data_IF_590889181261
#
_entry.id   IF_590889181261
#
_cell.length_a   1.000
_cell.length_b   1.000
_cell.length_c   1.000
_cell.angle_alpha   90.00
_cell.angle_beta   90.00
_cell.angle_gamma   90.00
#
_symmetry.space_group_name_H-M   'P 1'
#
loop_
_entity.id
_entity.type
_entity.pdbx_description
1 polymer ?
#
# COMPACT_ATOMS: atom_id res chain seq x y z
N UNK A 1 20.10 -4.08 34.94
CA UNK A 1 21.50 -5.42 34.14
C UNK A 1 22.04 -4.81 33.01
N UNK A 2 23.44 -4.02 33.15
CA UNK A 2 23.74 -3.65 31.89
C UNK A 2 25.34 -4.81 31.72
N UNK A 3 25.35 -5.02 30.24
CA UNK A 3 26.31 -6.19 30.01
C UNK A 3 26.86 -5.37 28.87
N UNK A 4 28.22 -5.51 28.71
CA UNK A 4 28.88 -4.85 28.30
C UNK A 4 29.44 -4.80 26.63
N UNK A 5 29.70 -3.75 25.93
CA UNK A 5 29.90 -3.90 24.23
C UNK A 5 31.59 -4.46 24.30
N UNK A 6 31.40 -5.94 23.37
CA UNK A 6 32.70 -6.11 23.30
C UNK A 6 33.11 -5.62 21.74
N UNK A 7 33.98 -4.77 21.44
CA UNK A 7 34.73 -4.30 20.06
C UNK A 7 35.91 -5.59 19.81
N UNK A 8 35.96 -6.13 18.90
CA UNK A 8 36.99 -6.54 18.49
C UNK A 8 37.48 -6.56 17.09
N UNK A 9 38.86 -6.32 16.95
CA UNK A 9 39.71 -5.81 16.28
C UNK A 9 40.41 -6.28 15.06
N UNK A 10 40.38 -5.45 13.66
CA UNK A 10 41.34 -5.96 13.18
C UNK A 10 41.92 -7.36 12.43
N UNK A 11 42.02 -6.95 10.90
CA UNK A 11 42.52 -8.06 9.99
C UNK A 11 43.22 -6.90 8.99
N UNK A 12 44.23 -6.29 8.46
CA UNK A 12 44.69 -5.71 7.40
C UNK A 12 46.10 -6.47 7.12
N UNK A 13 46.35 -6.56 5.83
CA UNK A 13 47.58 -6.57 5.35
C UNK A 13 47.23 -6.77 3.75
N UNK A 14 47.83 -6.83 2.93
CA UNK A 14 48.87 -5.59 2.22
C UNK A 14 49.23 -5.99 1.02
N UNK A 15 49.15 -4.88 0.22
CA UNK A 15 50.12 -4.40 -1.22
C UNK A 15 50.33 -5.48 -2.64
N UNK A 16 50.30 -5.03 -3.33
CA UNK A 16 51.05 -5.46 -4.93
C UNK A 16 50.52 -4.21 -6.21
N UNK A 17 50.39 -3.96 -6.75
CA UNK A 17 52.24 -3.21 -7.51
C UNK A 17 51.78 -2.29 -8.42
N UNK A 18 52.67 -1.51 -8.67
CA UNK A 18 52.84 -0.43 -9.51
C UNK A 18 52.67 -1.15 -11.31
N UNK A 19 52.02 0.18 -12.11
CA UNK A 19 52.18 -0.56 -13.77
C UNK A 19 52.28 0.77 -14.57
N UNK A 20 52.50 2.18 -14.32
CA UNK A 20 52.71 2.94 -15.26
C UNK A 20 53.60 2.90 -16.37
N UNK A 21 52.80 3.30 -17.51
CA UNK A 21 52.98 2.76 -18.95
C UNK A 21 52.10 4.02 -19.84
N UNK A 22 53.35 5.14 -20.25
CA UNK A 22 52.72 6.23 -20.88
C UNK A 22 53.07 5.98 -22.13
N UNK A 23 52.41 6.68 -23.01
CA UNK A 23 53.03 7.18 -24.37
C UNK A 23 52.58 6.58 -25.65
N UNK A 24 51.91 6.88 -26.70
CA UNK A 24 51.80 7.64 -27.76
C UNK A 24 50.26 7.84 -28.52
N UNK A 25 50.31 9.32 -29.17
CA UNK A 25 48.94 9.76 -29.59
C UNK A 25 49.05 9.38 -30.91
N UNK A 26 47.47 8.70 -30.81
CA UNK A 26 46.76 8.53 -32.45
C UNK A 26 44.97 8.99 -32.37
N UNK A 27 45.57 10.66 -32.97
CA UNK A 27 44.34 11.53 -32.95
C UNK A 27 43.30 10.97 -34.33
N UNK A 28 42.71 10.30 -34.52
CA UNK A 28 41.75 9.78 -35.67
C UNK A 28 40.17 9.93 -35.16
N UNK A 29 40.20 11.41 -35.94
CA UNK A 29 38.77 11.93 -36.10
C UNK A 29 37.63 11.20 -36.65
N UNK A 30 36.94 10.27 -35.66
CA UNK A 30 35.89 9.68 -36.02
C UNK A 30 34.88 10.20 -35.13
N UNK A 31 33.83 10.49 -36.02
CA UNK A 31 32.37 11.78 -35.76
C UNK A 31 31.82 11.54 -34.64
N UNK A 32 31.27 12.43 -33.86
CA UNK A 32 30.09 12.43 -32.91
C UNK A 32 29.17 12.46 -33.43
N UNK A 33 29.02 10.45 -33.01
CA UNK A 33 27.63 9.60 -32.96
C UNK A 33 27.48 8.59 -32.49
N UNK A 34 27.44 8.61 -31.08
CA UNK A 34 27.25 7.68 -30.16
C UNK A 34 26.21 8.27 -28.48
N UNK A 35 26.61 9.71 -28.70
CA UNK A 35 25.97 10.28 -27.32
C UNK A 35 24.84 10.16 -26.86
N UNK A 36 23.81 9.96 -28.71
CA UNK A 36 22.15 10.29 -28.58
C UNK A 36 21.71 8.83 -28.48
N UNK A 37 22.63 7.96 -28.91
CA UNK A 37 22.30 6.75 -28.78
C UNK A 37 22.13 5.97 -27.12
N UNK A 38 22.50 6.17 -25.96
CA UNK A 38 22.51 6.04 -24.97
C UNK A 38 21.68 7.33 -24.21
N UNK A 39 21.62 8.59 -24.74
CA UNK A 39 20.26 9.02 -24.19
C UNK A 39 18.86 8.97 -24.30
N UNK A 40 18.30 8.47 -25.72
CA UNK A 40 17.46 7.66 -26.19
C UNK A 40 17.10 6.44 -25.42
N UNK A 41 18.09 5.57 -25.50
CA UNK A 41 18.04 4.80 -24.77
C UNK A 41 17.21 4.47 -23.01
N UNK A 42 17.73 5.76 -22.60
CA UNK A 42 17.48 5.54 -21.20
C UNK A 42 15.74 6.47 -21.29
N UNK A 43 15.92 7.63 -22.20
CA UNK A 43 14.36 8.25 -21.85
C UNK A 43 13.34 6.69 -22.62
N UNK A 44 13.74 6.02 -23.45
CA UNK A 44 12.79 4.98 -23.65
C UNK A 44 12.74 3.88 -23.27
N UNK A 45 13.43 3.48 -22.15
CA UNK A 45 12.92 2.62 -21.27
C UNK A 45 12.46 3.34 -19.64
N UNK A 46 12.71 4.54 -19.16
CA UNK A 46 11.69 5.29 -18.85
C UNK A 46 10.50 5.93 -19.08
N UNK A 47 10.09 5.75 -20.25
CA UNK A 47 8.97 5.88 -20.79
C UNK A 47 8.04 4.79 -20.82
N UNK A 48 8.89 3.45 -20.88
CA UNK A 48 8.37 2.15 -21.02
C UNK A 48 8.02 1.93 -19.62
N UNK A 49 8.87 2.21 -18.61
CA UNK A 49 8.54 1.68 -17.21
C UNK A 49 7.73 2.97 -16.71
N UNK A 50 7.61 3.89 -16.79
CA UNK A 50 6.25 4.77 -16.66
C UNK A 50 5.04 4.38 -17.23
N UNK A 51 4.84 3.67 -18.69
CA UNK A 51 3.67 3.04 -19.30
C UNK A 51 3.38 1.67 -18.81
N UNK A 52 4.46 1.27 -18.66
CA UNK A 52 4.26 -0.05 -17.78
C UNK A 52 3.61 0.20 -16.39
N UNK A 53 4.20 1.18 -15.58
CA UNK A 53 2.87 1.63 -14.17
C UNK A 53 1.78 2.38 -14.60
N UNK A 54 1.51 3.10 -15.41
CA UNK A 54 0.25 3.58 -15.89
C UNK A 54 -0.48 2.08 -16.28
N UNK A 55 0.01 1.06 -17.35
CA UNK A 55 -0.99 -0.31 -17.07
C UNK A 55 -0.99 -0.92 -16.15
N UNK A 56 0.25 -1.00 -15.02
CA UNK A 56 -0.50 -1.88 -13.62
C UNK A 56 -1.34 -1.44 -13.07
N UNK A 57 -2.28 -2.19 -12.76
CA UNK A 57 -3.27 -1.54 -12.11
C UNK A 57 -2.64 -1.62 -10.35
N UNK A 58 -3.30 -0.85 -9.55
CA UNK A 58 -2.59 -0.81 -8.08
C UNK A 58 -3.25 -1.96 -7.44
N UNK A 59 -2.53 -2.56 -6.58
CA UNK A 59 -2.79 -3.99 -6.15
C UNK A 59 -2.78 -4.45 -4.57
N UNK A 60 -3.44 -5.29 -3.91
CA UNK A 60 -2.68 -6.02 -2.70
C UNK A 60 -3.49 -7.05 -2.94
N UNK A 61 -2.02 -7.98 -2.37
CA UNK A 61 -2.64 -9.41 -2.80
C UNK A 61 -1.40 -10.13 -1.64
N UNK A 62 -1.98 -11.11 -1.08
CA UNK A 62 -1.98 -11.92 -0.24
C UNK A 62 -2.10 -12.45 1.35
N UNK A 63 -1.63 -13.36 2.24
CA UNK A 63 -2.26 -13.86 3.13
C UNK A 63 -1.23 -13.59 4.48
N UNK A 64 -1.27 -13.45 5.61
CA UNK A 64 -0.39 -13.12 6.86
C UNK A 64 -1.28 -13.88 7.96
N UNK A 65 -0.78 -14.14 8.96
CA UNK A 65 -0.84 -14.15 10.13
C UNK A 65 -0.11 -13.26 11.00
N UNK A 66 -0.84 -12.63 11.92
CA UNK A 66 -0.16 -11.49 12.51
C UNK A 66 0.28 -11.72 13.98
N UNK A 67 1.05 -11.21 14.68
CA UNK A 67 1.36 -11.28 16.12
C UNK A 67 0.34 -9.83 16.52
N UNK A 68 -0.16 -10.44 17.52
CA UNK A 68 -1.22 -8.92 18.47
C UNK A 68 -0.62 -8.93 19.85
N UNK A 69 -0.42 -7.73 20.65
CA UNK A 69 -0.20 -7.52 21.78
C UNK A 69 -1.28 -8.25 22.68
N UNK A 70 -2.49 -7.92 22.20
CA UNK A 70 -3.53 -7.85 23.44
C UNK A 70 -3.90 -9.30 23.10
N UNK A 71 -3.45 -10.15 22.20
CA UNK A 71 -4.08 -11.43 22.34
C UNK A 71 -2.50 -12.76 21.36
N UNK A 72 -1.41 -12.77 22.22
CA UNK A 72 -0.06 -13.16 22.35
C UNK A 72 -0.34 -14.92 21.49
N UNK A 73 -1.47 -15.19 22.11
CA UNK A 73 -1.43 -16.89 22.25
C UNK A 73 -2.82 -17.36 20.74
N UNK A 74 -3.09 -16.26 20.42
CA UNK A 74 -4.11 -16.46 19.07
C UNK A 74 -3.88 -16.54 17.67
N UNK A 75 -4.18 -17.01 17.13
CA UNK A 75 -3.90 -17.39 15.67
C UNK A 75 -5.05 -16.48 14.50
N UNK A 76 -4.35 -15.07 14.55
CA UNK A 76 -5.59 -13.89 13.86
C UNK A 76 -4.62 -14.37 12.31
N UNK A 77 -5.41 -14.18 11.21
CA UNK A 77 -5.05 -14.80 9.64
C UNK A 77 -6.17 -13.33 8.97
N UNK A 78 -4.88 -13.28 8.19
CA UNK A 78 -5.73 -11.94 6.98
C UNK A 78 -5.86 -12.35 5.82
N UNK A 79 -6.10 -12.43 4.78
CA UNK A 79 -6.18 -13.06 3.04
C UNK A 79 -6.66 -11.41 2.38
N UNK A 80 -6.38 -10.99 2.11
CA UNK A 80 -6.34 -9.77 1.54
C UNK A 80 -6.11 -10.01 -0.68
N UNK A 81 -7.01 -9.63 -1.15
CA UNK A 81 -7.05 -9.74 -2.54
C UNK A 81 -8.27 -8.52 -2.97
N UNK A 82 -7.18 -7.35 -3.61
CA UNK A 82 -7.79 -6.24 -4.29
C UNK A 82 -6.97 -5.19 -4.96
N UNK A 83 -8.12 -5.33 -6.04
CA UNK A 83 -7.08 -4.37 -7.40
C UNK A 83 -7.98 -3.45 -7.32
N UNK A 84 -7.63 -1.84 -7.97
CA UNK A 84 -8.04 -0.79 -8.13
C UNK A 84 -8.96 -0.56 -9.84
N UNK A 85 -10.27 -0.22 -9.29
CA UNK A 85 -11.03 -0.34 -9.88
C UNK A 85 -11.69 1.28 -10.61
N UNK A 86 -10.89 2.30 -10.75
CA UNK A 86 -10.95 3.87 -10.28
C UNK A 86 -12.74 3.78 -11.27
N UNK A 87 -13.06 4.78 -10.89
CA UNK A 87 -14.26 5.35 -11.22
C UNK A 87 -15.65 4.78 -11.64
N UNK A 88 -15.65 3.88 -11.23
CA UNK A 88 -16.41 2.67 -11.18
C UNK A 88 -17.87 2.71 -10.78
N UNK A 89 -17.66 3.20 -9.13
CA UNK A 89 -18.61 3.29 -8.32
C UNK A 89 -18.99 4.71 -7.86
N UNK A 90 -20.44 5.22 -8.70
CA UNK A 90 -21.35 6.19 -8.33
C UNK A 90 -21.28 6.70 -6.37
N UNK A 91 -21.13 7.97 -6.60
CA UNK A 91 -21.72 8.06 -4.74
C UNK A 91 -22.21 9.79 -5.27
N UNK A 92 -23.34 9.48 -4.02
CA UNK A 92 -24.28 10.46 -4.38
C UNK A 92 -23.83 11.59 -3.82
N UNK A 93 -24.57 12.75 -4.65
CA UNK A 93 -23.42 14.20 -4.42
C UNK A 93 -22.45 14.21 -4.82
N UNK A 94 -21.51 13.44 -5.89
CA UNK A 94 -20.48 14.27 -6.33
C UNK A 94 -21.17 13.70 -7.86
N UNK A 95 -20.67 14.60 -9.00
CA UNK A 95 -20.46 14.69 -10.32
C UNK A 95 -19.37 14.03 -11.09
N UNK A 96 -19.32 12.46 -10.10
CA UNK A 96 -18.51 11.84 -10.90
C UNK A 96 -18.82 10.43 -11.35
N UNK A 97 -18.15 9.85 -12.05
CA UNK A 97 -18.53 8.37 -12.18
C UNK A 97 -18.43 7.42 -11.23
N UNK A 98 -17.16 7.80 -10.31
CA UNK A 98 -16.79 7.19 -9.06
C UNK A 98 -15.80 7.83 -8.44
N UNK A 99 -14.81 8.05 -7.68
CA UNK A 99 -13.80 8.33 -6.85
C UNK A 99 -12.57 6.86 -7.66
N UNK A 100 -11.25 8.33 -7.93
CA UNK A 100 -10.11 7.43 -8.77
C UNK A 100 -9.64 6.34 -7.46
N UNK A 101 -10.15 6.44 -6.40
CA UNK A 101 -9.68 5.38 -5.26
C UNK A 101 -10.52 4.18 -5.49
N UNK A 102 -11.75 4.48 -6.33
CA UNK A 102 -12.43 2.77 -6.27
C UNK A 102 -11.61 1.68 -6.79
N UNK A 103 -11.87 0.84 -5.54
CA UNK A 103 -11.53 -0.69 -5.89
C UNK A 103 -12.34 -1.92 -5.45
N UNK A 104 -11.84 -3.21 -6.07
CA UNK A 104 -13.20 -4.46 -5.64
C UNK A 104 -11.96 -5.15 -5.63
N UNK A 105 -12.65 -6.44 -4.80
CA UNK A 105 -12.05 -7.27 -4.19
C UNK A 105 -12.31 -8.02 -2.83
N UNK A 106 -11.83 -8.56 -1.97
CA UNK A 106 -11.89 -9.27 -0.74
C UNK A 106 -11.23 -9.47 0.42
N UNK A 107 -11.74 -9.01 1.62
CA UNK A 107 -10.65 -9.72 2.74
C UNK A 107 -11.30 -10.39 3.43
N UNK A 108 -10.79 -11.38 3.69
CA UNK A 108 -10.94 -12.53 4.88
C UNK A 108 -10.12 -12.53 6.27
N UNK A 109 -10.78 -12.51 6.87
CA UNK A 109 -10.62 -12.52 8.63
C UNK A 109 -10.89 -13.94 9.72
N UNK A 110 -9.91 -13.82 9.75
CA UNK A 110 -10.15 -15.12 10.91
C UNK A 110 -9.39 -15.43 12.37
N UNK A 111 -9.53 -15.45 13.49
CA UNK A 111 -9.42 -15.27 14.77
C UNK A 111 -9.69 -16.74 15.31
N UNK A 112 -8.80 -17.52 15.86
CA UNK A 112 -8.53 -18.39 16.62
C UNK A 112 -8.17 -18.38 17.88
N UNK A 113 -8.57 -18.63 19.08
CA UNK A 113 -7.81 -18.62 20.09
C UNK A 113 -8.66 -20.34 20.99
N UNK A 114 -7.85 -20.59 22.12
CA UNK A 114 -7.80 -22.29 22.59
C UNK A 114 -9.22 -22.10 23.46
N UNK A 115 -9.97 -23.08 22.67
CA UNK A 115 -10.83 -23.58 23.52
C UNK A 115 -12.22 -22.45 23.41
N UNK A 116 -12.77 -21.34 22.15
CA UNK A 116 -12.92 -20.97 21.76
C UNK A 116 -13.36 -20.84 20.60
N UNK A 117 -14.50 -20.89 19.91
CA UNK A 117 -15.12 -20.98 18.25
C UNK A 117 -14.78 -19.86 17.36
N UNK A 118 -13.87 -20.19 16.31
CA UNK A 118 -13.58 -19.36 15.73
C UNK A 118 -14.15 -18.50 14.86
N UNK A 119 -14.20 -17.34 14.98
CA UNK A 119 -14.14 -15.88 14.63
C UNK A 119 -14.02 -15.90 12.89
N UNK A 120 -14.66 -15.49 12.53
CA UNK A 120 -14.01 -15.07 10.62
C UNK A 120 -15.39 -14.32 10.37
N UNK A 121 -14.98 -12.98 9.44
CA UNK A 121 -15.28 -12.82 8.49
C UNK A 121 -15.15 -12.34 7.08
N UNK A 122 -15.72 -12.61 6.17
CA UNK A 122 -15.27 -12.06 4.45
C UNK A 122 -16.13 -10.49 4.20
N UNK A 123 -15.32 -9.37 3.62
CA UNK A 123 -15.88 -8.65 3.48
C UNK A 123 -15.62 -8.26 1.91
N UNK A 124 -16.12 -7.52 1.52
CA UNK A 124 -15.85 -6.62 -0.12
C UNK A 124 -15.16 -5.27 -0.36
N UNK A 125 -14.49 -4.87 -0.95
CA UNK A 125 -13.28 -4.09 -1.11
C UNK A 125 -14.31 -3.24 -1.34
N UNK A 126 -13.89 -1.96 -0.80
CA UNK A 126 -14.78 -0.47 -2.03
C UNK A 126 -13.98 0.44 -2.30
N UNK A 127 -12.89 0.37 -1.52
CA UNK A 127 -11.86 1.64 -1.48
C UNK A 127 -10.35 1.05 -1.22
N UNK A 128 -9.54 1.58 -2.41
CA UNK A 128 -8.11 0.91 -2.35
C UNK A 128 -7.48 2.46 -2.21
N UNK A 129 -6.45 3.11 -1.89
CA UNK A 129 -4.91 3.91 -2.31
C UNK A 129 -3.68 2.91 -1.49
N UNK A 130 -2.82 2.81 -2.75
CA UNK A 130 -1.25 2.56 -2.47
C UNK A 130 -0.14 3.39 -2.60
N UNK A 131 0.65 3.31 -1.98
CA UNK A 131 2.11 4.01 -2.21
C UNK A 131 3.32 3.72 -1.22
N UNK A 132 4.55 4.04 -1.68
CA UNK A 132 5.88 3.23 -1.07
C UNK A 132 5.44 1.67 -0.57
N UNK A 133 5.06 0.95 -1.10
CA UNK A 133 4.58 -0.76 -0.55
C UNK A 133 3.68 -0.78 0.12
N UNK A 134 3.00 0.36 0.53
CA UNK A 134 1.98 0.14 1.74
C UNK A 134 0.54 0.62 0.98
N UNK A 135 -0.18 -0.31 1.53
CA UNK A 135 -1.68 -0.29 0.88
C UNK A 135 -2.72 0.41 1.82
N UNK A 136 -3.88 1.46 1.58
CA UNK A 136 -4.73 1.35 2.61
C UNK A 136 -5.79 0.99 1.77
N UNK A 137 -7.24 0.19 2.79
CA UNK A 137 -8.10 -0.03 1.89
C UNK A 137 -9.70 -0.06 3.05
N UNK A 138 -10.32 0.12 2.33
CA UNK A 138 -11.94 -0.12 3.27
C UNK A 138 -12.89 -1.47 2.70
N UNK A 139 -13.45 -2.26 3.76
CA UNK A 139 -13.39 -3.56 2.77
C UNK A 139 -15.21 -3.34 3.92
N UNK A 140 -16.35 -3.53 3.22
CA UNK A 140 -18.21 -3.69 3.97
C UNK A 140 -18.19 -5.25 4.10
N UNK A 141 -18.25 -5.70 5.34
CA UNK A 141 -18.61 -7.39 5.82
C UNK A 141 -19.70 -7.79 4.92
N UNK A 142 -19.89 -8.94 4.40
CA UNK A 142 -20.70 -9.09 3.09
C UNK A 142 -21.19 -10.57 4.29
N UNK A 143 -20.26 -11.21 5.13
CA UNK A 143 -20.52 -12.47 5.09
C UNK A 143 -19.37 -12.50 6.99
N UNK A 144 -20.14 -12.70 8.06
CA UNK A 144 -19.47 -13.14 9.31
C UNK A 144 -20.24 -13.46 10.79
N UNK A 145 -19.59 -14.36 11.40
CA UNK A 145 -20.32 -14.98 12.40
C UNK A 145 -19.88 -13.95 14.10
N UNK A 146 -19.07 -12.87 13.80
CA UNK A 146 -18.55 -11.68 14.84
C UNK A 146 -18.67 -9.93 14.64
N UNK A 147 -19.10 -10.01 13.03
CA UNK A 147 -19.53 -9.18 12.71
C UNK A 147 -20.78 -8.48 12.10
N UNK A 148 -21.00 -7.30 12.10
CA UNK A 148 -22.65 -7.09 11.76
C UNK A 148 -22.14 -7.35 10.03
N UNK A 149 -23.06 -7.68 9.22
CA UNK A 149 -23.57 -7.76 7.60
C UNK A 149 -23.56 -5.89 7.90
N UNK A 150 -22.71 -5.51 6.62
CA UNK A 150 -23.00 -4.10 6.25
C UNK A 150 -22.07 -3.39 7.30
N UNK A 151 -21.15 -3.36 7.90
CA UNK A 151 -19.73 -2.91 8.66
C UNK A 151 -19.12 -2.52 7.63
N UNK A 152 -18.55 -1.46 7.62
CA UNK A 152 -17.36 -0.76 7.06
C UNK A 152 -16.19 -0.69 8.10
N UNK A 153 -15.02 -1.19 7.64
CA UNK A 153 -13.69 -1.13 8.33
C UNK A 153 -12.30 -0.77 7.58
N UNK A 154 -11.53 -0.11 7.95
CA UNK A 154 -10.13 -0.15 7.74
C UNK A 154 -9.18 -0.90 7.81
N UNK A 155 -8.60 -0.93 6.19
CA UNK A 155 -7.23 -2.28 6.61
C UNK A 155 -6.55 -1.24 5.86
N UNK A 156 -4.84 -1.46 6.66
CA UNK A 156 -3.79 -0.73 6.32
C UNK A 156 -2.52 -2.42 5.71
N UNK A 157 -1.90 -2.15 4.87
CA UNK A 157 -0.68 -3.43 5.11
C UNK A 157 0.19 -2.68 4.26
N UNK A 158 1.58 -2.66 4.98
CA UNK A 158 3.00 -2.03 4.78
C UNK A 158 4.24 -3.33 4.32
N UNK A 159 4.09 -3.45 3.30
CA UNK A 159 5.73 -4.61 2.93
C UNK A 159 6.70 -4.20 3.87
N UNK A 160 7.27 -5.44 4.21
CA UNK A 160 8.52 -5.01 4.92
C UNK A 160 10.03 -5.19 3.92
N UNK A 161 10.85 -3.91 4.53
CA UNK A 161 11.95 -3.65 3.93
C UNK A 161 13.02 -3.99 4.79
N UNK A 162 14.37 -4.71 4.00
CA UNK A 162 15.62 -5.03 5.07
C UNK A 162 15.32 -6.12 5.36
N UNK A 163 14.53 -7.01 5.64
CA UNK A 163 14.39 -8.13 6.38
C UNK A 163 13.53 -7.71 7.36
N UNK A 164 12.77 -6.91 7.51
CA UNK A 164 11.37 -6.31 8.14
C UNK A 164 10.18 -7.26 8.04
N UNK A 165 9.70 -7.97 8.84
CA UNK A 165 7.87 -7.89 8.42
C UNK A 165 7.36 -7.22 8.23
N UNK A 166 6.20 -7.90 7.00
CA UNK A 166 4.87 -7.10 6.63
C UNK A 166 4.61 -6.53 8.13
N UNK A 167 3.56 -5.31 7.73
CA UNK A 167 2.68 -4.85 9.16
C UNK A 167 0.96 -5.05 8.58
N UNK A 168 0.07 -4.90 9.39
CA UNK A 168 -1.21 -5.06 8.98
C UNK A 168 -1.78 -3.76 10.08
N UNK A 169 -2.60 -3.26 9.39
CA UNK A 169 -3.45 -2.44 10.24
C UNK A 169 -4.95 -3.03 10.09
N UNK A 170 -5.39 -2.42 11.39
CA UNK A 170 -6.98 -2.76 11.23
C UNK A 170 -7.73 -2.20 11.80
N UNK A 171 -8.75 -1.54 11.52
CA UNK A 171 -9.67 -0.40 12.31
C UNK A 171 -10.99 -0.63 13.02
N UNK A 172 -10.23 -1.50 14.05
CA UNK A 172 -11.23 -1.63 15.04
C UNK A 172 -10.21 -2.02 16.43
N UNK A 173 -10.72 -2.91 17.61
CA UNK A 173 -10.54 -2.99 19.30
C UNK A 173 -9.91 -2.07 19.97
N UNK A 174 -8.59 -1.29 19.43
CA UNK A 174 -7.78 -0.03 19.85
C UNK A 174 -7.45 1.16 19.01
N UNK A 175 -8.28 0.89 18.07
CA UNK A 175 -8.65 2.48 16.94
C UNK A 175 -10.24 2.62 17.06
N UNK A 176 -10.09 3.62 16.17
CA UNK A 176 -11.19 4.26 15.85
C UNK A 176 -12.68 4.20 16.24
N UNK A 177 -12.01 4.14 17.94
CA UNK A 177 -12.91 4.94 18.93
C UNK A 177 -13.42 7.12 18.83
N UNK A 178 -14.80 7.39 19.06
CA UNK A 178 -14.97 8.09 19.47
C UNK A 178 -14.63 9.06 20.79
N UNK A 179 -13.50 9.54 20.95
CA UNK A 179 -13.17 10.03 22.62
C UNK A 179 -14.37 10.40 23.38
N UNK A 180 -15.38 11.02 23.02
CA UNK A 180 -16.13 11.65 23.47
C UNK A 180 -17.64 11.57 23.35
N UNK A 181 -18.09 10.39 22.76
CA UNK A 181 -19.09 9.50 23.22
C UNK A 181 -19.39 8.11 23.46
N UNK A 182 -20.25 7.99 23.83
CA UNK A 182 -20.98 6.80 24.64
C UNK A 182 -22.22 6.47 23.71
N UNK A 183 -22.65 5.41 23.62
CA UNK A 183 -24.05 4.70 23.44
C UNK A 183 -24.99 5.22 24.90
N UNK A 184 -26.05 4.92 24.83
CA UNK A 184 -27.16 5.01 25.75
C UNK A 184 -27.16 4.19 27.05
N UNK A 185 -25.31 3.18 26.74
CA UNK A 185 -25.48 1.98 27.87
C UNK A 185 -24.28 2.66 28.75
N UNK A 186 -23.61 3.82 27.86
CA UNK A 186 -21.88 4.53 28.91
C UNK A 186 -21.01 3.21 28.26
N UNK A 187 -21.03 2.56 26.83
CA UNK A 187 -19.90 2.25 26.06
C UNK A 187 -18.85 3.11 25.41
N UNK A 188 -18.12 2.87 25.05
CA UNK A 188 -17.35 2.85 23.94
C UNK A 188 -18.08 3.02 22.78
N UNK A 189 -17.74 4.03 21.73
CA UNK A 189 -18.34 4.40 20.48
C UNK A 189 -17.40 3.68 18.92
N UNK A 190 -17.44 3.26 17.90
CA UNK A 190 -16.79 3.20 17.39
C UNK A 190 -17.09 3.82 16.11
N UNK A 191 -17.15 5.36 15.79
CA UNK A 191 -17.67 5.89 14.52
C UNK A 191 -17.72 4.74 12.84
N UNK A 192 -18.28 5.39 12.00
CA UNK A 192 -18.76 4.83 10.96
C UNK A 192 -17.44 4.91 10.17
N UNK A 193 -16.97 4.25 9.67
CA UNK A 193 -15.30 4.01 8.78
C UNK A 193 -15.96 4.82 7.45
N UNK A 194 -14.81 6.10 7.14
CA UNK A 194 -15.33 6.91 5.53
C UNK A 194 -14.46 5.84 4.55
N UNK A 195 -14.74 6.10 3.43
CA UNK A 195 -13.87 5.42 2.80
C UNK A 195 -12.05 5.51 2.59
N UNK A 196 -11.34 4.94 2.22
CA UNK A 196 -9.90 4.73 2.40
C UNK A 196 -9.41 5.48 3.48
N UNK A 197 -10.38 5.40 4.83
CA UNK A 197 -10.19 4.98 6.18
C UNK A 197 -9.33 4.46 6.63
N UNK A 198 -8.04 4.20 7.09
CA UNK A 198 -7.43 2.85 8.13
C UNK A 198 -6.55 3.64 9.14
N UNK A 199 -6.02 3.00 10.20
CA UNK A 199 -4.83 3.18 11.11
C UNK A 199 -3.52 2.56 10.16
N UNK A 200 -2.96 3.55 10.67
CA UNK A 200 -1.33 2.91 10.60
C UNK A 200 -0.81 1.07 10.69
N UNK A 201 -0.29 0.77 9.92
CA UNK A 201 0.13 -0.86 9.65
C UNK A 201 1.05 -0.50 11.11
N UNK A 202 0.45 -1.65 12.29
CA UNK A 202 1.19 -1.87 13.74
C UNK A 202 1.43 -3.43 13.80
N UNK A 203 0.87 -4.07 13.49
CA UNK A 203 0.80 -5.57 13.87
C UNK A 203 1.63 -6.50 12.82
N UNK A 204 2.87 -6.77 13.07
CA UNK A 204 3.63 -7.34 12.46
C UNK A 204 2.98 -8.76 12.17
N UNK A 205 3.46 -9.00 10.63
CA UNK A 205 2.76 -10.34 10.28
C UNK A 205 4.28 -11.50 10.44
N UNK A 206 4.04 -12.22 11.07
CA UNK A 206 4.79 -13.49 11.38
C UNK A 206 4.99 -14.32 10.46
N UNK A 207 4.01 -15.00 9.97
CA UNK A 207 3.66 -16.25 8.71
C UNK A 207 3.17 -15.41 7.47
N UNK A 208 3.28 -16.18 6.41
CA UNK A 208 3.04 -15.14 5.48
C UNK A 208 3.52 -13.98 4.97
N UNK A 209 2.61 -13.35 4.01
CA UNK A 209 2.70 -11.85 3.13
C UNK A 209 1.97 -11.24 2.60
N UNK A 210 2.01 -10.35 2.05
CA UNK A 210 1.47 -9.10 1.33
C UNK A 210 2.17 -8.62 -0.14
N UNK A 211 2.02 -8.94 -1.12
CA UNK A 211 2.51 -7.86 -2.69
C UNK A 211 1.47 -6.94 -2.61
N UNK A 212 2.16 -5.68 -2.51
CA UNK A 212 1.34 -4.30 -2.65
C UNK A 212 1.79 -3.87 -3.74
N UNK A 213 1.71 -3.82 -5.27
CA UNK A 213 1.51 -3.12 -6.39
C UNK A 213 1.31 -1.52 -6.20
N UNK A 214 1.82 -0.74 -6.33
CA UNK A 214 1.62 0.64 -6.24
C UNK A 214 1.48 1.12 -7.81
N UNK A 215 0.12 1.93 -8.17
CA UNK A 215 0.38 2.95 -9.30
C UNK A 215 -0.32 4.37 -9.08
N UNK A 216 -0.31 5.36 -9.32
CA UNK A 216 -0.61 6.64 -9.03
C UNK A 216 -1.86 6.68 -9.64
N UNK A 217 -2.79 7.64 -9.11
CA UNK A 217 -3.96 7.91 -9.29
C UNK A 217 -4.43 8.51 -10.87
N UNK A 218 -5.57 7.12 -11.49
CA UNK A 218 -5.56 7.95 -12.76
C UNK A 218 -6.08 9.43 -12.88
N UNK A 219 -5.97 9.84 -14.27
CA UNK A 219 -6.32 11.41 -14.30
C UNK A 219 -8.22 11.58 -14.64
N UNK A 220 -8.91 12.52 -14.27
CA UNK A 220 -10.29 12.39 -14.40
C UNK A 220 -10.65 11.91 -16.05
N UNK A 221 -11.54 11.47 -15.81
CA UNK A 221 -12.52 11.30 -16.82
C UNK A 221 -12.86 12.76 -18.04
N UNK A 222 -12.69 12.71 -18.99
CA UNK A 222 -12.77 13.42 -20.29
C UNK A 222 -14.30 13.96 -19.83
N UNK A 223 -14.88 13.13 -19.52
CA UNK A 223 -16.33 13.72 -19.61
C UNK A 223 -16.77 14.89 -18.44
N UNK A 224 -15.58 14.85 -17.66
CA UNK A 224 -15.72 15.58 -16.30
C UNK A 224 -14.49 16.65 -16.49
N UNK A 225 -13.57 16.48 -17.20
CA UNK A 225 -12.49 17.76 -17.58
C UNK A 225 -13.04 18.48 -18.83
N UNK A 226 -13.58 18.59 -19.77
CA UNK A 226 -14.40 19.01 -20.49
C UNK A 226 -14.93 20.32 -19.49
N UNK A 227 -16.29 19.95 -18.65
CA UNK A 227 -17.07 20.28 -18.14
C UNK A 227 -16.36 21.79 -17.41
N UNK A 228 -15.10 21.04 -16.40
CA UNK A 228 -14.20 22.31 -15.70
C UNK A 228 -13.71 23.05 -16.78
N UNK A 229 -13.22 22.76 -18.00
CA UNK A 229 -12.43 23.69 -18.61
C UNK A 229 -13.64 25.01 -19.18
N UNK A 230 -14.87 24.45 -19.81
CA UNK A 230 -15.72 25.37 -20.04
C UNK A 230 -16.40 26.09 -18.99
N UNK A 231 -16.47 25.85 -17.27
CA UNK A 231 -16.76 26.71 -16.40
C UNK A 231 -15.40 27.57 -16.21
N UNK A 232 -14.06 27.61 -16.27
CA UNK A 232 -12.88 28.25 -16.60
C UNK A 232 -13.27 29.83 -17.22
N UNK A 233 -13.84 28.97 -18.72
CA UNK A 233 -13.61 30.27 -19.57
C UNK A 233 -15.10 31.03 -19.54
N UNK A 234 -15.72 30.63 -18.71
CA UNK A 234 -17.34 31.71 -18.87
C UNK A 234 -16.98 32.48 -17.57
N UNK A 235 -16.20 32.59 -16.76
CA UNK A 235 -15.77 33.07 -15.44
C UNK A 235 -14.69 34.54 -16.19
N UNK A 236 -13.71 34.36 -16.96
CA UNK A 236 -13.21 35.61 -18.02
C UNK A 236 -13.56 36.59 -18.72
N UNK A 237 -15.10 36.23 -19.04
CA UNK A 237 -15.96 37.13 -20.23
C UNK A 237 -16.15 38.42 -19.39
#
# INVERSE_FOLDING_TARGET
MRIDSVRGSRGVRVIGAAGAVAVLAGVVAAGPAAADAAAHGAKGEARAQAQAQIQAQARVQGSGQISYAYSPDDTIKFTVDAKAAPFTRPMPGLSLPGLPTDATGTVKFSHASEGRKTGWSRARVDCMVTGGGTATLTAIVTKSNVEKVGKRFGLSVQQGRGGEPDRLGFGWDIVNFEPRKTDKKGNAVEPRVGTCMAPAPFAPVVKGGFDVVHADLPPLPASVAGVAGAAGAARRG
#
